data_IF_840463908605
#
_entry.id   IF_840463908605
#
_cell.length_a   1.000
_cell.length_b   1.000
_cell.length_c   1.000
_cell.angle_alpha   90.00
_cell.angle_beta   90.00
_cell.angle_gamma   90.00
#
_symmetry.space_group_name_H-M   'P 1'
#
loop_
_entity.id
_entity.type
_entity.pdbx_description
1 polymer ?
#
# COMPACT_ATOMS: atom_id res chain seq x y z
N UNK A 1 -8.03 -6.39 2.68
CA UNK A 1 -8.06 -5.69 3.47
C UNK A 1 -8.32 -5.51 4.90
N UNK A 2 -7.52 -5.00 5.82
CA UNK A 2 -7.42 -4.90 7.36
C UNK A 2 -7.10 -3.06 7.65
N UNK A 3 -8.06 -2.47 7.82
CA UNK A 3 -8.19 -0.84 7.93
C UNK A 3 -7.26 -0.51 9.02
N UNK A 4 -7.18 -1.59 10.27
CA UNK A 4 -6.31 -1.26 11.76
C UNK A 4 -4.94 -2.22 11.27
N UNK A 5 -4.87 -2.56 10.40
CA UNK A 5 -3.00 -3.16 10.12
C UNK A 5 -2.02 -2.16 10.30
N UNK A 6 -0.79 -2.55 10.52
CA UNK A 6 -0.16 -1.72 10.48
C UNK A 6 0.24 -1.33 8.66
N UNK A 7 0.73 0.21 8.88
CA UNK A 7 1.47 0.38 7.23
C UNK A 7 2.91 0.49 7.63
N UNK A 8 3.19 -0.68 6.35
CA UNK A 8 4.37 -0.64 5.90
C UNK A 8 5.00 0.65 5.45
N UNK A 9 6.49 0.59 5.02
CA UNK A 9 7.20 1.49 4.57
C UNK A 9 8.57 0.97 4.44
N UNK A 10 8.70 0.62 3.25
CA UNK A 10 10.43 0.25 2.28
C UNK A 10 11.07 1.40 1.83
N UNK A 11 11.85 1.81 2.85
CA UNK A 11 12.70 3.23 2.00
C UNK A 11 14.51 2.89 2.73
N UNK A 12 15.04 3.03 1.53
CA UNK A 12 17.00 2.87 2.05
C UNK A 12 17.18 3.88 2.35
N UNK A 13 16.70 5.57 1.51
CA UNK A 13 17.11 6.78 1.59
C UNK A 13 16.75 7.40 3.22
N UNK A 14 17.47 7.55 3.71
CA UNK A 14 17.88 7.93 5.18
C UNK A 14 16.72 9.57 5.30
N UNK A 15 17.22 9.85 4.45
CA UNK A 15 16.24 11.76 4.00
C UNK A 15 14.90 11.24 3.53
N UNK A 16 14.70 10.16 3.21
CA UNK A 16 13.18 10.50 2.18
C UNK A 16 12.35 9.36 3.34
N UNK A 17 12.97 8.34 4.00
CA UNK A 17 12.70 7.85 5.33
C UNK A 17 12.14 8.81 6.19
N UNK A 18 12.56 9.84 7.30
CA UNK A 18 12.43 10.77 7.84
C UNK A 18 11.76 11.78 7.60
N UNK A 19 11.38 12.20 5.96
CA UNK A 19 10.33 12.60 5.61
C UNK A 19 9.04 11.96 5.60
N UNK A 20 8.83 10.43 5.67
CA UNK A 20 8.01 9.83 6.28
C UNK A 20 7.46 9.77 7.22
N UNK A 21 8.42 9.35 8.65
CA UNK A 21 8.27 9.34 9.85
C UNK A 21 7.57 10.75 10.18
N UNK A 22 8.34 12.26 9.86
CA UNK A 22 7.86 13.12 10.00
C UNK A 22 6.33 13.60 9.63
N UNK A 23 5.72 12.96 9.00
CA UNK A 23 4.35 13.51 7.73
C UNK A 23 3.95 12.16 8.96
N UNK A 24 3.89 11.01 9.29
CA UNK A 24 3.15 10.05 9.60
C UNK A 24 2.71 10.30 11.15
N UNK A 25 4.26 10.86 11.81
CA UNK A 25 4.20 11.53 13.45
C UNK A 25 2.99 12.74 13.49
N UNK A 26 2.97 13.45 12.50
CA UNK A 26 2.01 14.59 12.00
C UNK A 26 0.76 14.34 12.08
N UNK A 27 0.43 13.08 10.69
CA UNK A 27 -1.05 13.12 10.49
C UNK A 27 -1.84 11.69 11.74
N UNK A 28 -0.79 11.51 12.69
CA UNK A 28 -1.12 10.87 14.05
C UNK A 28 -2.54 9.67 13.33
N UNK A 29 -2.14 8.68 12.73
CA UNK A 29 -3.24 7.62 12.29
C UNK A 29 -2.84 6.65 13.67
N UNK A 30 -3.94 5.92 13.72
CA UNK A 30 -3.96 4.66 14.67
C UNK A 30 -3.08 3.83 14.42
N UNK A 31 -2.76 3.44 12.84
CA UNK A 31 -2.02 2.30 12.73
C UNK A 31 -0.51 2.73 12.92
N UNK A 32 -0.06 1.52 13.34
CA UNK A 32 1.41 1.22 13.72
C UNK A 32 1.68 1.20 12.60
N UNK A 33 3.30 1.86 12.37
CA UNK A 33 4.02 2.20 11.00
C UNK A 33 5.29 1.45 11.32
N UNK A 34 5.53 0.53 10.69
CA UNK A 34 6.89 -0.36 10.49
C UNK A 34 7.69 0.17 9.04
N UNK A 35 8.93 0.16 9.48
CA UNK A 35 9.62 0.86 8.33
C UNK A 35 10.98 -0.36 8.49
N UNK A 36 11.52 -0.72 7.01
CA UNK A 36 12.37 -1.46 6.57
C UNK A 36 13.33 -0.81 5.15
N UNK A 37 14.41 -0.88 5.66
CA UNK A 37 15.55 -0.70 4.40
C UNK A 37 15.27 -1.35 3.64
N UNK A 38 14.94 -2.80 3.40
CA UNK A 38 14.58 -3.96 2.44
C UNK A 38 13.70 -4.35 1.90
N UNK A 39 13.32 -4.68 1.00
CA UNK A 39 11.85 -5.13 0.62
C UNK A 39 11.85 -6.74 1.18
N UNK A 40 12.86 -7.51 0.87
CA UNK A 40 13.00 -8.71 0.95
C UNK A 40 12.68 -9.14 2.38
N UNK A 41 13.32 -7.98 3.27
CA UNK A 41 13.58 -8.21 5.30
C UNK A 41 11.73 -8.15 5.35
N UNK A 42 10.85 -7.51 4.64
CA UNK A 42 9.78 -6.80 4.92
C UNK A 42 9.14 -7.96 4.37
N UNK A 43 9.33 -8.56 3.41
CA UNK A 43 8.48 -9.31 3.26
C UNK A 43 8.59 -10.52 4.40
N UNK A 44 9.54 -11.17 4.47
CA UNK A 44 10.09 -12.31 5.45
C UNK A 44 9.31 -11.82 7.05
N UNK A 45 9.65 -10.39 7.05
CA UNK A 45 8.64 -9.94 8.57
C UNK A 45 7.55 -10.35 8.24
N UNK A 46 6.85 -9.67 7.21
CA UNK A 46 5.59 -9.75 7.14
C UNK A 46 4.74 -11.30 7.35
N UNK A 47 5.58 -11.97 6.53
CA UNK A 47 4.84 -13.97 6.52
C UNK A 47 5.15 -13.85 7.88
N UNK A 48 6.42 -13.97 8.41
CA UNK A 48 6.75 -14.74 9.70
C UNK A 48 6.06 -14.75 10.61
N UNK A 49 5.57 -13.40 10.74
CA UNK A 49 4.78 -12.40 12.17
C UNK A 49 3.13 -12.55 11.78
N UNK A 50 2.62 -13.14 10.49
CA UNK A 50 1.43 -13.41 9.83
C UNK A 50 1.00 -12.10 9.77
N UNK A 51 1.46 -10.73 9.21
CA UNK A 51 0.96 -9.42 9.73
C UNK A 51 -0.20 -9.52 8.61
N UNK A 52 -1.22 -8.49 8.60
CA UNK A 52 -1.80 -8.21 7.93
C UNK A 52 -1.73 -6.45 7.48
N UNK A 53 -0.97 -6.14 6.85
CA UNK A 53 -1.38 -4.87 6.64
C UNK A 53 -2.27 -4.02 6.33
N UNK A 54 -2.32 -2.62 6.90
CA UNK A 54 -2.92 -1.76 5.66
C UNK A 54 -2.79 -1.31 4.61
N UNK A 55 -1.56 -1.07 4.49
CA UNK A 55 -1.05 -0.52 3.58
C UNK A 55 0.24 -0.83 3.06
N UNK A 56 1.05 -0.98 2.17
CA UNK A 56 2.52 -1.04 2.30
C UNK A 56 2.59 0.19 1.21
N UNK A 57 3.96 1.04 1.70
CA UNK A 57 4.52 1.58 0.63
C UNK A 57 6.34 1.17 0.44
N UNK A 58 6.65 1.58 -0.69
CA UNK A 58 8.03 1.06 -1.41
C UNK A 58 8.70 1.99 -1.98
N UNK A 59 9.74 2.63 -2.17
CA UNK A 59 10.64 2.55 -3.35
C UNK A 59 10.89 2.15 -4.18
N UNK A 60 10.39 2.64 -5.65
CA UNK A 60 10.81 1.37 -6.38
C UNK A 60 12.14 1.29 -7.10
N UNK A 61 12.98 1.94 -6.70
CA UNK A 61 14.01 1.81 -7.02
C UNK A 61 14.80 0.55 -6.15
N UNK A 62 14.44 -0.27 -5.20
CA UNK A 62 14.35 -0.76 -4.32
C UNK A 62 13.85 -2.34 -4.88
N UNK A 63 12.38 -2.10 -5.25
CA UNK A 63 12.23 -3.55 -6.47
C UNK A 63 13.48 -3.56 -7.88
N UNK A 64 13.68 -3.07 -8.32
CA UNK A 64 14.67 -2.90 -9.34
C UNK A 64 16.25 -3.59 -9.35
N UNK A 65 17.05 -3.10 -7.53
CA UNK A 65 17.55 -3.73 -7.24
C UNK A 65 17.84 -5.29 -7.23
N UNK A 66 16.79 -6.11 -7.05
CA UNK A 66 16.56 -7.09 -6.63
C UNK A 66 16.02 -7.88 -7.99
N UNK A 67 17.30 -8.06 -9.22
CA UNK A 67 16.64 -8.34 -10.43
C UNK A 67 17.46 -10.41 -10.34
N UNK A 68 17.15 -10.85 -9.18
CA UNK A 68 17.05 -12.20 -8.94
C UNK A 68 16.20 -12.74 -9.58
N UNK A 69 15.35 -13.67 -10.67
CA UNK A 69 14.44 -13.65 -11.05
C UNK A 69 13.25 -14.68 -10.16
N UNK A 70 13.19 -14.64 -8.94
CA UNK A 70 12.55 -15.36 -8.17
C UNK A 70 11.99 -14.19 -7.10
N UNK A 71 12.22 -12.96 -7.08
CA UNK A 71 11.37 -11.42 -6.38
C UNK A 71 10.75 -11.00 -7.62
N UNK A 72 10.30 -10.66 -8.73
CA UNK A 72 10.00 -10.03 -9.76
C UNK A 72 8.47 -10.88 -9.55
N UNK A 73 8.78 -12.14 -9.72
CA UNK A 73 7.41 -13.00 -10.05
C UNK A 73 6.60 -13.23 -8.72
N UNK A 74 7.52 -13.05 -7.37
CA UNK A 74 6.68 -12.87 -6.10
C UNK A 74 6.14 -11.24 -5.84
N UNK A 75 6.85 -10.53 -6.04
CA UNK A 75 5.95 -8.92 -5.83
C UNK A 75 4.54 -8.90 -6.69
N UNK A 76 4.66 -9.16 -8.16
CA UNK A 76 3.28 -9.20 -8.97
C UNK A 76 2.43 -9.60 -8.05
N UNK A 77 2.59 -10.48 -7.19
CA UNK A 77 1.20 -10.80 -6.14
C UNK A 77 1.38 -10.49 -5.07
N UNK A 78 2.19 -9.67 -4.18
CA UNK A 78 2.10 -9.06 -2.90
C UNK A 78 1.00 -8.22 -2.10
N UNK A 79 0.15 -7.83 -3.41
CA UNK A 79 -0.79 -7.29 -2.73
C UNK A 79 -1.88 -8.09 -2.55
N UNK A 80 -2.23 -9.03 -3.91
CA UNK A 80 -3.04 -10.28 -3.39
C UNK A 80 -2.77 -10.82 -2.34
N UNK A 81 -1.28 -11.75 -2.07
CA UNK A 81 -1.05 -12.25 -1.57
C UNK A 81 -1.47 -11.58 0.88
N UNK A 82 -1.08 -10.66 0.21
CA UNK A 82 -1.79 -9.45 1.46
C UNK A 82 -2.86 -8.96 1.85
N UNK A 83 -3.51 -9.24 0.84
CA UNK A 83 -5.10 -8.75 0.70
C UNK A 83 -5.05 -7.13 0.80
N UNK A 84 -4.11 -6.39 0.40
CA UNK A 84 -3.49 -4.97 1.27
C UNK A 84 -3.37 -3.91 -0.11
N UNK A 85 -3.36 -2.73 -0.31
CA UNK A 85 -2.65 -2.29 -1.31
C UNK A 85 -1.29 -2.10 -1.35
N UNK A 86 -0.22 -2.53 -2.09
CA UNK A 86 0.75 -2.22 -2.53
C UNK A 86 1.17 -0.77 -2.77
N UNK A 87 1.66 0.37 -2.75
CA UNK A 87 1.66 1.46 -3.08
C UNK A 87 3.73 2.21 -3.56
N UNK A 88 3.90 2.74 -4.68
CA UNK A 88 5.05 2.54 -5.15
C UNK A 88 5.26 4.28 -5.36
N UNK A 89 6.62 4.29 -4.73
CA UNK A 89 7.08 6.03 -4.65
C UNK A 89 8.26 6.01 -5.48
N UNK A 90 8.46 7.42 -6.29
CA UNK A 90 10.13 7.72 -7.26
C UNK A 90 10.69 8.66 -7.25
N UNK A 91 11.89 8.94 -7.19
CA UNK A 91 12.26 10.41 -7.26
C UNK A 91 12.66 10.88 -8.94
N UNK A 92 12.22 10.26 -9.65
CA UNK A 92 12.57 10.31 -10.65
C UNK A 92 11.28 10.02 -11.83
N UNK A 93 11.03 11.17 -12.72
CA UNK A 93 10.85 11.57 -13.75
C UNK A 93 9.51 12.74 -14.48
N UNK A 94 10.25 13.80 -15.60
CA UNK A 94 10.08 14.89 -15.78
C UNK A 94 8.58 15.00 -17.07
N UNK A 95 7.27 13.86 -16.34
CA UNK A 95 6.41 13.53 -16.87
C UNK A 95 5.52 13.02 -15.89
N UNK A 96 4.58 13.60 -15.36
CA UNK A 96 3.23 13.36 -15.13
C UNK A 96 2.14 12.60 -15.80
N UNK A 97 2.03 11.20 -15.01
CA UNK A 97 0.99 10.45 -15.47
C UNK A 97 0.84 9.53 -13.90
N UNK A 98 -0.54 9.01 -13.98
CA UNK A 98 -1.41 8.19 -13.41
C UNK A 98 -1.93 7.03 -14.93
N UNK A 99 -1.09 5.97 -14.13
CA UNK A 99 -1.54 4.37 -14.92
C UNK A 99 -1.21 3.99 -16.59
N UNK A 100 -0.67 2.74 -16.60
CA UNK A 100 -0.75 2.01 -17.39
C UNK A 100 -1.62 0.56 -16.49
N UNK A 101 -3.14 0.23 -17.08
CA UNK A 101 -3.65 -0.67 -16.44
C UNK A 101 -3.33 -2.07 -16.71
N UNK A 102 -2.91 -2.06 -18.37
CA UNK A 102 -2.11 -3.37 -18.42
C UNK A 102 -0.85 -4.10 -18.38
N UNK A 103 0.25 -3.17 -18.12
CA UNK A 103 1.41 -3.47 -17.66
C UNK A 103 1.75 -3.81 -15.96
N UNK A 104 1.55 -4.89 -15.22
CA UNK A 104 1.67 -4.99 -14.20
C UNK A 104 2.95 -4.56 -13.48
N UNK A 105 2.54 -3.59 -12.09
CA UNK A 105 1.78 -4.45 -11.13
C UNK A 105 0.86 -3.28 -11.10
N UNK A 106 -0.38 -3.76 -11.03
CA UNK A 106 -1.46 -3.24 -10.67
C UNK A 106 -1.84 -2.38 -9.14
N UNK A 107 -0.53 -1.82 -8.47
CA UNK A 107 -0.71 -1.40 -7.48
C UNK A 107 -0.25 0.21 -7.32
N UNK A 108 -0.87 0.85 -7.92
CA UNK A 108 -0.01 2.55 -7.77
C UNK A 108 1.12 2.93 -7.63
N UNK A 109 1.60 3.83 -8.52
CA UNK A 109 2.87 4.52 -8.51
C UNK A 109 2.59 5.85 -7.72
N UNK A 110 3.61 6.61 -7.16
CA UNK A 110 3.33 8.02 -6.79
C UNK A 110 4.85 8.73 -7.09
N UNK A 111 4.76 9.96 -7.31
CA UNK A 111 6.38 10.49 -7.71
C UNK A 111 6.16 11.40 -6.16
N UNK A 112 7.70 10.88 -5.64
CA UNK A 112 8.04 11.86 -4.31
C UNK A 112 7.91 13.47 -4.33
N UNK A 113 6.96 14.11 -3.71
CA UNK A 113 7.32 15.63 -4.13
C UNK A 113 8.30 16.11 -3.39
N UNK A 114 8.90 17.33 -3.64
CA UNK A 114 10.04 18.31 -3.43
C UNK A 114 9.13 19.04 -2.15
N UNK A 115 8.43 19.04 -2.26
CA UNK A 115 7.62 19.66 -1.11
C UNK A 115 7.19 19.19 0.19
N UNK A 116 7.29 19.31 1.52
CA UNK A 116 6.75 18.75 2.84
C UNK A 116 5.26 18.83 2.86
N UNK A 117 4.60 19.92 2.61
CA UNK A 117 3.50 20.10 2.50
C UNK A 117 2.62 19.28 1.46
N UNK A 118 2.96 19.14 0.46
CA UNK A 118 2.33 18.33 -0.73
C UNK A 118 2.72 16.81 -0.43
N UNK A 119 3.57 16.20 0.03
CA UNK A 119 3.65 15.24 0.47
C UNK A 119 2.69 14.67 1.84
N UNK A 120 2.97 15.55 2.64
CA UNK A 120 1.41 15.28 3.29
C UNK A 120 0.04 15.02 3.34
N UNK A 121 -0.08 15.56 2.05
CA UNK A 121 -1.21 15.43 1.90
C UNK A 121 -1.46 14.89 0.84
N UNK A 122 -0.53 14.16 -0.21
CA UNK A 122 -0.88 13.06 -0.43
C UNK A 122 -0.68 11.67 0.04
N UNK A 123 0.16 11.50 1.59
CA UNK A 123 -0.46 10.57 2.03
C UNK A 123 -1.58 10.28 2.66
N UNK A 124 -1.99 11.91 3.44
CA UNK A 124 -3.24 12.38 3.61
C UNK A 124 -4.38 11.56 3.02
N UNK A 125 -4.02 11.92 1.73
CA UNK A 125 -5.50 11.93 0.80
C UNK A 125 -5.07 9.56 0.37
N UNK A 126 -4.26 9.53 0.17
CA UNK A 126 -3.71 7.72 0.13
C UNK A 126 -4.93 7.03 1.39
N UNK A 127 -4.44 7.83 2.73
CA UNK A 127 -4.97 7.06 3.90
C UNK A 127 -6.05 6.91 3.79
N UNK A 128 -6.84 8.26 3.57
CA UNK A 128 -8.65 8.63 3.82
C UNK A 128 -9.11 8.20 2.71
N UNK A 129 -8.90 7.60 1.56
CA UNK A 129 -9.17 7.03 0.38
C UNK A 129 -9.11 5.26 1.02
N UNK A 130 -8.20 4.65 1.36
CA UNK A 130 -8.37 3.51 1.37
C UNK A 130 -9.10 2.97 2.66
N UNK A 131 -8.62 4.44 4.45
CA UNK A 131 -9.88 4.09 5.23
C UNK A 131 -11.84 3.78 4.68
N UNK A 132 -12.10 4.79 3.77
CA UNK A 132 -12.87 5.01 3.27
C UNK A 132 -13.50 3.93 2.20
N UNK A 133 -12.75 3.30 1.44
CA UNK A 133 -12.68 2.45 0.61
C UNK A 133 -13.97 1.27 1.36
N UNK A 134 -14.53 1.00 0.69
CA UNK A 134 -15.30 -0.14 0.56
C UNK A 134 -14.56 -1.30 -0.10
N UNK A 135 -13.94 -2.57 0.64
CA UNK A 135 -14.54 -3.34 -0.58
C UNK A 135 -15.27 -4.02 -1.21
N UNK A 136 -14.92 -4.60 -2.40
CA UNK A 136 -15.82 -4.94 -3.56
C UNK A 136 -16.70 -6.55 -2.65
N UNK A 137 -15.88 -7.11 -2.27
CA UNK A 137 -16.59 -8.30 -1.48
C UNK A 137 -17.27 -7.97 -0.16
N UNK A 138 -17.42 -6.80 0.01
CA UNK A 138 -18.48 -5.90 1.00
C UNK A 138 -19.78 -5.96 0.51
N UNK A 139 -19.84 -5.52 -1.07
CA UNK A 139 -20.77 -5.25 -1.54
C UNK A 139 -21.62 -7.10 -1.97
N UNK A 140 -20.74 -7.96 -2.28
CA UNK A 140 -21.01 -9.35 -2.92
C UNK A 140 -21.60 -9.45 -1.88
N UNK A 141 -21.17 -9.86 -0.35
CA UNK A 141 -21.53 -10.59 0.79
C UNK A 141 -23.29 -9.77 0.98
N UNK A 142 -23.60 -8.42 1.19
CA UNK A 142 -24.65 -7.42 1.52
C UNK A 142 -25.39 -7.64 0.17
N UNK A 143 -25.33 -7.59 -1.19
CA UNK A 143 -26.68 -8.36 -2.05
C UNK A 143 -26.83 -9.77 -1.38
N UNK A 144 -26.22 -10.35 -1.40
CA UNK A 144 -26.20 -12.21 -0.75
C UNK A 144 -27.52 -12.21 0.45
N UNK A 145 -27.00 -11.11 1.26
CA UNK A 145 -27.94 -11.16 2.43
C UNK A 145 -29.11 -10.46 2.53
N UNK A 146 -29.49 -9.49 1.21
CA UNK A 146 -30.53 -8.79 1.44
C UNK A 146 -31.35 -9.94 0.41
N UNK A 147 -31.10 -11.05 -0.66
CA UNK A 147 -31.91 -11.53 -1.60
C UNK A 147 -31.99 -13.22 -0.39
N UNK A 148 -31.55 -13.32 1.15
CA UNK A 148 -32.46 -14.55 1.76
C UNK A 148 -33.52 -13.84 2.51
N UNK A 149 -33.24 -12.83 3.05
CA UNK A 149 -34.27 -11.76 3.61
C UNK A 149 -35.82 -11.63 2.39
N UNK A 150 -35.54 -11.37 0.97
CA UNK A 150 -36.44 -11.24 0.14
C UNK A 150 -37.46 -12.53 0.51
N UNK A 151 -36.66 -13.37 0.85
CA UNK A 151 -37.24 -15.22 0.24
C UNK A 151 -37.97 -15.47 1.80
N UNK A 152 -37.92 -14.92 2.52
CA UNK A 152 -38.37 -15.47 4.12
C UNK A 152 -40.01 -15.07 3.89
N UNK A 153 -39.77 -13.68 3.75
CA UNK A 153 -41.52 -13.09 4.06
C UNK A 153 -42.12 -13.23 2.91
N UNK A 154 -42.53 -14.91 2.13
CA UNK A 154 -43.40 -15.30 0.86
C UNK A 154 -44.21 -16.83 1.69
#
# INVERSE_FOLDING_TARGET
>A
MNKKGPIIIVENKQEDRKLFIEVFSELNYPNQVIYFNDPEIAYHYILRNKLKPFLIFSDIVLLNIMNDNVVEAKLDNVGELFHCPYLFFTTSFNQTYVIDPYSIPTQSYFVKPYDYAEFKQIIKTIIEYWIKSKSIVSYKKKQVKIGFIDKIDK
#
